data_IF_505085700503
#
_entry.id   IF_505085700503
#
_cell.length_a   1.000
_cell.length_b   1.000
_cell.length_c   1.000
_cell.angle_alpha   90.00
_cell.angle_beta   90.00
_cell.angle_gamma   90.00
#
_symmetry.space_group_name_H-M   'P 1'
#
loop_
_entity.id
_entity.type
_entity.pdbx_description
1 polymer ?
#
# COMPACT_ATOMS: atom_id res chain seq x y z
N UNK A 1 19.80 -34.46 -11.36
CA UNK A 1 19.68 -32.87 -10.67
C UNK A 1 18.71 -32.53 -10.23
N UNK A 2 18.79 -31.60 -8.86
CA UNK A 2 18.17 -31.09 -8.40
C UNK A 2 17.25 -30.35 -8.79
N UNK A 3 16.08 -29.81 -8.86
CA UNK A 3 15.38 -28.74 -9.49
C UNK A 3 15.91 -27.23 -8.44
N UNK A 4 16.67 -26.50 -8.44
CA UNK A 4 16.50 -24.96 -8.09
C UNK A 4 15.15 -24.66 -7.89
N UNK A 5 14.38 -25.35 -7.34
CA UNK A 5 13.19 -24.39 -6.67
C UNK A 5 13.31 -23.20 -6.32
N UNK A 6 13.33 -22.37 -6.47
CA UNK A 6 13.19 -20.63 -6.01
C UNK A 6 12.99 -20.53 -4.81
N UNK A 7 13.24 -19.74 -4.09
CA UNK A 7 12.33 -19.51 -2.81
C UNK A 7 11.16 -19.36 -2.58
N UNK A 8 10.39 -20.06 -2.52
CA UNK A 8 8.75 -20.09 -2.73
C UNK A 8 8.62 -18.55 -1.65
N UNK A 9 8.20 -17.57 -2.50
CA UNK A 9 7.64 -16.53 -1.88
C UNK A 9 5.66 -16.43 -2.08
N UNK A 10 5.12 -16.72 -0.60
CA UNK A 10 3.65 -16.79 0.05
C UNK A 10 2.82 -15.68 -0.77
N UNK A 11 3.39 -14.14 -1.16
CA UNK A 11 2.66 -12.97 -1.16
C UNK A 11 3.87 -12.39 -1.73
N UNK A 12 4.06 -12.50 -3.56
CA UNK A 12 4.20 -12.04 -4.58
C UNK A 12 3.58 -10.63 -4.94
N UNK A 13 4.41 -10.01 -4.55
CA UNK A 13 3.99 -8.48 -4.72
C UNK A 13 3.86 -7.85 -6.97
N UNK A 14 2.87 -8.86 -7.54
CA UNK A 14 2.69 -9.33 -8.34
C UNK A 14 1.84 -7.98 -9.39
N UNK A 15 1.24 -7.56 -8.96
CA UNK A 15 -0.16 -6.45 -8.88
C UNK A 15 0.71 -4.86 -9.28
N UNK A 16 0.93 -4.57 -10.58
CA UNK A 16 1.29 -2.94 -10.65
C UNK A 16 0.30 -2.20 -10.76
N UNK A 17 -0.21 -1.09 -9.59
CA UNK A 17 -0.88 -0.06 -9.57
C UNK A 17 -0.34 1.46 -10.22
N UNK A 18 -0.91 1.48 -11.27
CA UNK A 18 -0.69 3.01 -12.07
C UNK A 18 -1.45 3.97 -11.68
N UNK A 19 -1.80 5.22 -11.26
CA UNK A 19 -2.54 6.31 -11.11
C UNK A 19 -1.96 7.86 -11.31
N UNK A 20 -2.67 8.14 -11.44
CA UNK A 20 -2.40 9.92 -12.20
C UNK A 20 -2.75 10.64 -10.68
N UNK A 21 -1.82 11.13 -10.89
CA UNK A 21 -1.90 12.44 -9.14
C UNK A 21 -2.19 13.77 -9.89
N UNK A 22 -2.46 14.87 -9.51
CA UNK A 22 -2.02 15.93 -9.42
C UNK A 22 -0.85 16.52 -8.65
N UNK A 23 -0.27 17.80 -9.35
CA UNK A 23 1.01 17.97 -8.11
C UNK A 23 1.45 18.30 -6.94
N UNK A 24 0.20 18.47 -6.41
CA UNK A 24 -0.34 18.68 -4.85
C UNK A 24 0.02 17.48 -3.96
N UNK A 25 -0.93 16.40 -4.62
CA UNK A 25 -1.24 14.83 -4.08
C UNK A 25 0.32 14.26 -4.29
N UNK A 26 1.10 14.54 -5.23
CA UNK A 26 2.53 13.94 -5.20
C UNK A 26 3.41 14.74 -4.09
N UNK A 27 2.80 16.12 -4.03
CA UNK A 27 3.96 16.31 -3.03
C UNK A 27 3.67 16.15 -1.60
N UNK A 28 2.29 15.96 -1.54
CA UNK A 28 2.03 15.37 -0.10
C UNK A 28 2.12 13.90 0.27
N UNK A 29 2.12 13.22 -1.07
CA UNK A 29 2.88 11.88 -0.52
C UNK A 29 4.37 12.10 -0.63
N UNK A 30 5.17 12.68 -1.21
CA UNK A 30 6.34 12.45 -0.70
C UNK A 30 6.62 13.63 0.62
N UNK A 31 5.88 14.66 1.04
CA UNK A 31 5.71 14.79 2.35
C UNK A 31 6.20 14.11 4.05
N UNK A 32 4.62 13.24 3.01
CA UNK A 32 4.48 11.82 4.35
C UNK A 32 5.78 10.71 4.43
N UNK A 33 5.64 10.71 3.03
CA UNK A 33 7.01 9.63 3.24
C UNK A 33 8.48 10.12 3.62
N UNK A 34 8.27 11.35 3.55
CA UNK A 34 9.81 12.32 4.32
C UNK A 34 9.50 12.07 5.98
N UNK A 35 8.64 12.15 6.52
CA UNK A 35 7.99 12.50 7.91
C UNK A 35 7.86 10.81 8.75
N UNK A 36 7.35 10.42 7.36
CA UNK A 36 7.50 8.74 8.35
C UNK A 36 8.81 7.78 8.11
N UNK A 37 10.09 8.37 7.15
CA UNK A 37 10.74 7.58 6.91
C UNK A 37 10.47 6.56 5.98
N UNK A 38 9.36 6.65 5.13
CA UNK A 38 8.92 5.54 4.59
C UNK A 38 9.24 5.74 3.09
N UNK A 39 9.01 5.14 2.00
CA UNK A 39 8.50 4.68 0.79
C UNK A 39 7.72 5.34 0.32
N UNK A 40 7.03 5.91 -1.08
CA UNK A 40 6.16 6.39 -1.86
C UNK A 40 5.16 4.99 -1.55
N UNK A 41 5.61 3.88 -1.71
CA UNK A 41 4.54 2.72 -1.91
C UNK A 41 4.17 2.72 -0.63
N UNK A 42 5.28 1.89 0.45
CA UNK A 42 4.50 2.18 1.80
C UNK A 42 3.71 3.24 2.22
N UNK A 43 3.95 4.46 2.29
CA UNK A 43 3.32 5.23 2.47
C UNK A 43 1.38 4.93 1.80
N UNK A 44 0.82 4.85 0.32
CA UNK A 44 0.29 4.39 -0.75
C UNK A 44 -0.39 2.99 0.42
N UNK A 45 0.33 2.24 0.39
CA UNK A 45 -0.44 0.45 0.97
C UNK A 45 -0.67 1.36 2.19
N UNK A 46 -0.48 1.29 3.44
CA UNK A 46 -0.40 1.96 4.52
C UNK A 46 -1.89 2.95 4.50
N UNK A 47 -1.85 3.52 3.38
CA UNK A 47 -3.22 4.72 3.03
C UNK A 47 -4.59 3.70 2.60
N UNK A 48 -4.20 2.79 1.94
CA UNK A 48 -5.05 1.71 1.75
C UNK A 48 -5.75 0.93 2.91
N UNK A 49 -4.72 0.41 3.60
CA UNK A 49 -5.20 -0.70 4.83
C UNK A 49 -6.02 0.51 6.23
N UNK A 50 -5.15 1.38 5.98
CA UNK A 50 -6.45 2.12 6.87
C UNK A 50 -7.19 2.41 6.69
N UNK A 51 -7.56 3.11 5.21
CA UNK A 51 -8.97 3.37 4.50
C UNK A 51 -9.92 1.99 4.65
N UNK A 52 -9.27 0.83 4.24
CA UNK A 52 -10.15 -0.54 4.37
C UNK A 52 -10.57 -0.78 6.08
N UNK A 53 -9.71 -0.36 7.01
CA UNK A 53 -10.10 -0.88 8.50
C UNK A 53 -11.23 0.26 8.86
N UNK A 54 -11.03 1.67 8.18
CA UNK A 54 -12.11 2.56 8.55
C UNK A 54 -13.89 2.36 7.70
N UNK A 55 -13.43 1.81 6.39
CA UNK A 55 -14.45 1.31 5.98
C UNK A 55 -15.11 0.17 6.77
N UNK A 56 -14.41 -0.86 7.17
CA UNK A 56 -14.97 -1.91 8.12
C UNK A 56 -15.44 -1.39 9.13
N UNK A 57 -14.72 -0.75 10.26
CA UNK A 57 -15.71 0.41 10.89
C UNK A 57 -17.14 1.20 10.58
N UNK A 58 -17.63 1.31 9.94
CA UNK A 58 -18.05 1.97 9.80
C UNK A 58 -19.78 1.31 9.64
N UNK A 59 -19.45 0.10 9.07
CA UNK A 59 -20.69 -1.25 9.32
C UNK A 59 -21.01 -1.92 10.02
N UNK A 60 -19.95 -1.58 11.64
CA UNK A 60 -20.56 -2.11 12.70
C UNK A 60 -21.33 -1.19 13.51
N UNK A 61 -21.06 0.08 13.02
CA UNK A 61 -22.88 0.72 13.54
C UNK A 61 -24.11 1.03 13.07
N UNK A 62 -24.65 -0.36 12.26
CA UNK A 62 -25.77 -0.08 11.68
C UNK A 62 -26.00 -2.12 12.29
N UNK A 63 -25.71 -1.73 13.25
CA UNK A 63 -26.79 -3.33 13.61
C UNK A 63 -26.91 -3.11 15.62
#
# INVERSE_FOLDING_TARGET
>A
MSPRTGRPTDNPKKVRLEIRLTEDQSEMLTRCADNLNLTKTDVIVKGIEAMNQLAGRTNRTKE
#
